data_IF_896665742122
#
_entry.id   IF_896665742122
#
_cell.length_a   1.000
_cell.length_b   1.000
_cell.length_c   1.000
_cell.angle_alpha   90.00
_cell.angle_beta   90.00
_cell.angle_gamma   90.00
#
_symmetry.space_group_name_H-M   'P 1'
#
loop_
_entity.id
_entity.type
_entity.pdbx_description
1 polymer ?
#
# COMPACT_ATOMS: atom_id res chain seq x y z
N UNK A 1 -14.33 9.36 6.48
CA UNK A 1 -13.16 8.80 5.53
C UNK A 1 -12.07 8.04 6.13
N UNK A 2 -11.74 6.85 4.88
CA UNK A 2 -10.43 6.07 5.15
C UNK A 2 -9.02 6.66 4.70
N UNK A 3 -8.40 6.62 5.37
CA UNK A 3 -7.08 7.25 4.36
C UNK A 3 -5.55 6.33 4.62
N UNK A 4 -4.81 5.82 3.90
CA UNK A 4 -3.24 5.51 3.96
C UNK A 4 -2.07 6.60 3.79
N UNK A 5 -0.98 7.08 4.06
CA UNK A 5 -0.14 7.74 3.55
C UNK A 5 1.14 7.31 2.91
N UNK A 6 1.35 8.11 2.22
CA UNK A 6 2.92 7.09 1.44
C UNK A 6 3.42 8.00 0.87
N UNK A 7 4.70 7.26 1.08
CA UNK A 7 6.24 7.61 0.93
C UNK A 7 7.02 7.09 1.97
N UNK A 8 8.24 7.84 1.68
CA UNK A 8 9.12 7.60 2.59
C UNK A 8 9.86 9.37 3.08
N UNK A 9 10.23 9.23 4.74
CA UNK A 9 10.71 10.34 4.98
C UNK A 9 12.03 10.55 5.36
N UNK A 10 12.48 10.88 4.70
CA UNK A 10 13.38 11.52 4.45
C UNK A 10 14.78 11.92 5.75
N UNK A 11 15.60 11.62 5.59
CA UNK A 11 17.10 11.72 6.64
C UNK A 11 16.97 13.12 7.23
N UNK A 12 16.99 13.37 8.61
CA UNK A 12 17.36 14.79 8.91
C UNK A 12 15.31 15.61 9.05
N UNK A 13 14.24 14.51 9.29
CA UNK A 13 13.00 15.55 9.16
C UNK A 13 12.81 15.38 10.76
N UNK A 14 12.12 16.34 10.91
CA UNK A 14 11.25 16.93 12.60
C UNK A 14 9.87 16.50 12.26
N UNK A 15 9.46 16.41 13.14
CA UNK A 15 7.96 16.72 13.42
C UNK A 15 7.21 18.10 12.91
N UNK A 16 8.28 19.15 13.00
CA UNK A 16 7.63 20.37 12.67
C UNK A 16 7.54 20.61 11.16
N UNK A 17 8.68 19.63 10.74
CA UNK A 17 9.47 19.95 9.47
C UNK A 17 9.28 18.73 8.48
N UNK A 18 8.34 17.70 8.10
CA UNK A 18 8.55 16.75 7.67
C UNK A 18 8.71 16.05 6.07
N UNK A 19 9.94 16.19 5.74
CA UNK A 19 10.53 16.14 4.49
C UNK A 19 10.06 14.33 3.85
N UNK A 20 9.40 14.26 3.14
CA UNK A 20 8.52 13.23 2.86
C UNK A 20 9.14 12.83 1.24
N UNK A 21 9.89 11.33 1.00
CA UNK A 21 10.37 11.21 -0.79
C UNK A 21 9.36 10.78 -1.39
N UNK A 22 8.68 10.76 -2.28
CA UNK A 22 7.81 10.01 -3.22
C UNK A 22 8.53 10.01 -4.90
N UNK A 23 8.87 8.77 -4.74
CA UNK A 23 9.69 9.43 -6.55
C UNK A 23 11.11 10.01 -6.65
N UNK A 24 11.05 11.02 -8.03
CA UNK A 24 12.03 11.44 -7.92
C UNK A 24 11.93 12.92 -6.98
N UNK A 25 10.66 13.05 -6.46
CA UNK A 25 9.96 13.98 -5.97
C UNK A 25 10.35 14.10 -4.04
N UNK A 26 10.45 15.41 -3.46
CA UNK A 26 10.79 16.11 -2.21
C UNK A 26 9.97 16.46 -1.75
N UNK A 27 8.43 16.23 -0.74
CA UNK A 27 7.59 17.23 -0.26
C UNK A 27 7.86 17.76 1.26
N UNK A 28 7.86 18.77 1.50
CA UNK A 28 7.94 19.64 2.76
C UNK A 28 6.39 19.55 3.39
N UNK A 29 6.25 19.05 4.87
CA UNK A 29 4.50 18.80 5.23
C UNK A 29 5.15 19.77 5.97
N UNK A 30 3.96 20.54 6.73
CA UNK A 30 4.46 21.16 8.35
C UNK A 30 2.72 21.65 8.66
N UNK A 31 3.11 21.77 10.21
CA UNK A 31 1.14 21.78 10.82
C UNK A 31 0.20 20.13 10.77
N UNK A 32 -0.44 20.54 10.19
CA UNK A 32 -1.88 19.18 9.91
C UNK A 32 -1.08 18.77 9.14
N UNK A 33 -1.08 18.95 8.03
CA UNK A 33 -0.10 18.20 6.68
C UNK A 33 0.57 16.81 7.35
N UNK A 34 1.64 17.36 8.19
CA UNK A 34 2.72 16.53 8.53
C UNK A 34 1.78 15.51 9.89
N UNK A 35 0.85 16.12 10.66
CA UNK A 35 0.41 15.37 11.83
C UNK A 35 -0.50 14.19 11.27
N UNK A 36 -1.48 14.70 9.82
CA UNK A 36 -2.04 13.68 9.62
C UNK A 36 -1.69 12.54 8.45
N UNK A 37 -0.10 13.08 7.82
CA UNK A 37 0.44 11.85 7.16
C UNK A 37 1.04 11.26 8.52
N UNK A 38 1.45 11.31 9.46
CA UNK A 38 2.22 10.92 10.12
C UNK A 38 1.10 9.69 10.59
N UNK A 39 -0.03 9.91 11.16
CA UNK A 39 -1.02 9.12 11.74
C UNK A 39 -1.38 8.06 10.90
N UNK A 40 -1.79 8.59 9.31
CA UNK A 40 -2.23 7.66 8.49
C UNK A 40 -0.78 6.71 7.94
N UNK A 41 0.54 6.90 8.42
CA UNK A 41 1.43 5.92 7.82
C UNK A 41 1.94 4.30 8.37
N UNK A 42 1.19 4.08 9.23
CA UNK A 42 1.47 2.94 9.23
C UNK A 42 -0.01 1.76 9.60
N UNK A 43 -0.98 2.25 9.96
CA UNK A 43 -2.30 2.01 9.59
C UNK A 43 -3.38 2.43 8.31
N UNK A 44 -4.43 2.38 8.33
CA UNK A 44 -5.60 2.82 7.78
C UNK A 44 -6.09 3.39 8.58
N UNK A 45 -6.37 4.82 8.65
CA UNK A 45 -6.75 5.62 9.54
C UNK A 45 -8.01 6.29 9.20
N UNK A 46 -9.14 6.52 10.11
CA UNK A 46 -10.30 7.13 9.78
C UNK A 46 -9.71 8.60 10.25
N UNK A 47 -10.24 9.33 9.31
CA UNK A 47 -10.30 10.34 9.34
C UNK A 47 -11.56 11.11 10.17
N UNK A 48 -11.46 12.72 11.13
CA UNK A 48 -12.11 12.79 11.88
C UNK A 48 -13.48 13.72 10.94
N UNK A 49 -14.30 14.39 11.51
CA UNK A 49 -15.11 14.69 10.37
C UNK A 49 -15.17 15.95 10.17
N UNK A 50 -14.15 16.52 9.95
CA UNK A 50 -14.26 18.33 9.95
C UNK A 50 -13.61 18.51 8.28
N UNK A 51 -13.98 19.80 8.27
CA UNK A 51 -13.83 20.35 6.65
C UNK A 51 -12.28 20.47 6.79
N UNK A 52 -11.34 20.91 8.00
CA UNK A 52 -9.80 21.27 7.23
C UNK A 52 -9.48 19.80 7.14
N UNK A 53 -9.49 18.63 7.94
CA UNK A 53 -9.05 17.90 7.73
C UNK A 53 -8.91 16.62 6.09
N UNK A 54 -10.23 16.98 5.93
CA UNK A 54 -10.72 16.48 4.44
C UNK A 54 -10.09 16.89 3.65
N UNK A 55 -9.56 18.75 3.09
CA UNK A 55 -9.10 19.30 2.23
C UNK A 55 -7.54 19.27 2.84
N UNK A 56 -7.45 18.40 3.89
CA UNK A 56 -5.47 18.18 3.69
C UNK A 56 -5.52 16.94 3.17
N UNK A 57 -6.45 15.71 3.12
CA UNK A 57 -6.64 14.69 2.83
C UNK A 57 -6.63 15.04 1.12
N UNK A 58 -6.87 15.58 0.66
CA UNK A 58 -7.27 15.93 -1.05
C UNK A 58 -6.11 16.43 -1.28
N UNK A 59 -5.57 17.19 -0.92
CA UNK A 59 -3.88 18.03 -0.80
C UNK A 59 -3.00 17.19 -0.94
N UNK A 60 -2.58 16.28 0.20
CA UNK A 60 -1.89 15.00 0.33
C UNK A 60 -2.18 13.82 -0.55
N UNK A 61 -3.48 13.70 -1.06
CA UNK A 61 -3.82 12.85 -2.51
C UNK A 61 -3.72 13.11 -3.91
N UNK A 62 -3.32 14.43 -3.79
CA UNK A 62 -3.42 15.51 -5.74
C UNK A 62 -1.64 15.03 -5.35
N UNK A 63 -1.33 15.43 -4.56
CA UNK A 63 0.39 15.17 -4.50
C UNK A 63 0.77 13.95 -4.29
N UNK A 64 -0.13 13.05 -4.66
CA UNK A 64 0.11 11.33 -4.18
C UNK A 64 0.87 11.01 -3.19
N UNK A 65 0.65 11.54 -1.65
CA UNK A 65 1.29 11.17 -1.09
C UNK A 65 0.34 10.60 0.81
N UNK A 66 -0.98 10.46 -0.06
CA UNK A 66 -1.83 9.75 0.55
C UNK A 66 -3.07 9.04 -0.41
N UNK A 67 -3.85 7.54 0.05
CA UNK A 67 -4.67 7.49 -0.32
C UNK A 67 -5.93 7.59 0.42
N UNK A 68 -7.15 7.20 -0.25
CA UNK A 68 -8.20 7.54 0.66
C UNK A 68 -9.82 6.72 0.29
N UNK A 69 -10.47 6.09 0.65
CA UNK A 69 -11.90 5.91 0.31
C UNK A 69 -12.77 7.13 1.74
N UNK A 70 -14.07 6.86 1.12
CA UNK A 70 -15.16 7.78 1.39
C UNK A 70 -16.15 6.88 2.31
N UNK A 71 -15.86 5.60 2.41
CA UNK A 71 -16.18 4.35 3.14
C UNK A 71 -15.65 3.63 3.89
N UNK A 72 -15.89 3.19 5.24
CA UNK A 72 -15.12 2.46 6.22
C UNK A 72 -15.25 0.75 6.45
N UNK A 73 -15.53 0.40 5.18
CA UNK A 73 -15.93 -1.19 4.82
C UNK A 73 -14.60 -1.71 4.85
N UNK A 74 -14.85 -2.87 4.25
CA UNK A 74 -13.34 -3.54 3.80
C UNK A 74 -12.91 -3.85 2.83
N UNK A 75 -14.08 -3.59 1.44
CA UNK A 75 -13.75 -3.41 0.43
C UNK A 75 -12.82 -1.91 -0.05
N UNK A 76 -13.05 -0.79 0.90
CA UNK A 76 -12.29 0.51 0.96
C UNK A 76 -11.05 0.48 1.23
N UNK A 77 -10.95 -0.71 2.50
CA UNK A 77 -9.46 -0.65 2.35
C UNK A 77 -8.34 -1.68 1.97
N UNK A 78 -8.68 -2.49 1.46
CA UNK A 78 -8.54 -3.36 -0.27
C UNK A 78 -8.28 -2.42 -1.37
N UNK A 79 -9.22 -1.16 -1.36
CA UNK A 79 -9.11 -0.21 -2.66
C UNK A 79 -8.01 0.67 -2.27
N UNK A 80 -7.81 1.38 -1.08
CA UNK A 80 -7.07 2.05 -0.68
C UNK A 80 -5.25 1.45 -0.96
N UNK A 81 -5.62 -0.11 -0.35
CA UNK A 81 -4.12 -0.92 -0.95
C UNK A 81 -3.48 -1.54 -2.23
N UNK A 82 -4.57 -1.36 -3.49
CA UNK A 82 -4.26 -1.82 -4.43
C UNK A 82 -4.24 -0.23 -5.27
N UNK A 83 -4.19 1.06 -4.95
CA UNK A 83 -3.29 2.09 -5.25
C UNK A 83 -1.80 2.25 -4.69
N UNK A 84 -1.71 1.17 -3.96
CA UNK A 84 -0.22 1.37 -3.35
C UNK A 84 0.78 0.45 -3.61
N UNK A 85 1.65 0.83 -4.01
CA UNK A 85 2.89 -0.06 -4.16
C UNK A 85 3.56 -0.62 -2.52
N UNK A 86 3.57 -2.08 -2.52
CA UNK A 86 4.31 -2.26 -1.17
C UNK A 86 5.89 -2.82 -1.48
N UNK A 87 6.47 -2.48 -0.32
CA UNK A 87 8.06 -2.26 -0.39
C UNK A 87 8.69 -2.94 0.60
N UNK A 88 9.84 -3.40 0.76
CA UNK A 88 10.14 -4.35 2.05
C UNK A 88 10.93 -2.74 2.81
N UNK A 89 10.47 -2.56 3.91
CA UNK A 89 11.21 -1.56 4.63
C UNK A 89 12.76 -2.14 4.94
N UNK A 90 13.84 -1.11 4.82
CA UNK A 90 15.27 -1.10 5.26
C UNK A 90 15.59 -1.47 6.76
N UNK A 91 14.67 -2.50 7.04
CA UNK A 91 14.82 -3.14 8.39
C UNK A 91 15.05 -4.67 8.98
N UNK A 92 15.78 -4.99 9.55
CA UNK A 92 16.05 -6.66 9.24
C UNK A 92 14.53 -7.12 9.72
N UNK A 93 14.75 -8.08 8.26
CA UNK A 93 13.43 -8.85 8.12
C UNK A 93 13.08 -10.16 9.00
N UNK A 94 13.88 -10.47 9.89
CA UNK A 94 14.08 -11.59 10.68
C UNK A 94 13.57 -11.48 11.99
N UNK A 95 12.43 -11.04 12.45
CA UNK A 95 12.02 -10.80 13.48
C UNK A 95 11.59 -12.22 13.96
N UNK A 96 11.46 -13.17 15.22
CA UNK A 96 10.99 -13.83 15.88
C UNK A 96 9.38 -13.93 16.17
N UNK A 97 9.15 -12.83 15.74
CA UNK A 97 7.54 -12.27 16.41
C UNK A 97 6.29 -12.14 14.31
N UNK A 98 7.14 -12.87 13.64
CA UNK A 98 6.12 -12.44 12.30
C UNK A 98 6.12 -13.95 12.02
N UNK A 99 4.28 -13.71 11.63
CA UNK A 99 3.40 -15.21 11.52
C UNK A 99 4.11 -15.59 10.41
N UNK A 100 3.71 -16.71 10.06
CA UNK A 100 4.06 -17.82 8.68
C UNK A 100 3.35 -16.97 7.40
N UNK A 101 2.17 -16.39 7.33
CA UNK A 101 2.16 -15.93 6.30
C UNK A 101 2.97 -14.28 5.84
N UNK A 102 2.96 -13.57 6.91
CA UNK A 102 3.91 -12.52 7.27
C UNK A 102 5.44 -12.48 6.72
N UNK A 103 5.95 -13.97 6.82
CA UNK A 103 7.41 -14.04 6.00
C UNK A 103 7.42 -14.44 5.21
N UNK A 104 6.11 -14.90 4.59
CA UNK A 104 5.37 -15.38 3.55
C UNK A 104 5.90 -14.51 2.52
N UNK A 105 4.99 -13.29 2.67
CA UNK A 105 4.58 -11.99 1.91
C UNK A 105 6.01 -11.33 1.87
N UNK A 106 6.46 -11.15 3.00
CA UNK A 106 7.99 -10.63 3.02
C UNK A 106 8.87 -11.12 1.87
N UNK A 107 8.84 -12.30 1.90
CA UNK A 107 9.61 -13.21 1.14
C UNK A 107 9.38 -13.12 -0.33
N UNK A 108 7.70 -13.16 -0.38
CA UNK A 108 7.67 -12.64 -2.10
C UNK A 108 8.27 -11.28 -2.37
N UNK A 109 7.72 -9.92 -1.68
CA UNK A 109 8.84 -8.99 -1.87
C UNK A 109 9.92 -8.84 -2.04
N UNK A 110 10.56 -9.71 -1.42
CA UNK A 110 12.24 -9.78 -1.20
C UNK A 110 12.83 -10.24 -2.56
N UNK A 111 11.88 -11.27 -3.00
CA UNK A 111 12.42 -12.40 -4.48
C UNK A 111 11.89 -11.84 -5.67
N UNK A 112 10.48 -11.04 -5.23
CA UNK A 112 10.60 -9.91 -6.72
C UNK A 112 11.96 -9.09 -6.76
N UNK A 113 12.44 -8.71 -6.10
CA UNK A 113 13.40 -7.54 -6.68
C UNK A 113 12.84 -6.09 -6.48
N UNK A 114 11.45 -6.60 -6.51
CA UNK A 114 10.62 -5.02 -6.92
C UNK A 114 9.21 -4.67 -6.26
N UNK A 115 8.64 -3.64 -6.51
CA UNK A 115 7.67 -3.04 -5.45
C UNK A 115 6.32 -3.83 -6.23
N UNK A 116 5.54 -4.53 -5.59
CA UNK A 116 4.45 -5.55 -6.22
C UNK A 116 3.04 -4.13 -5.16
N UNK A 117 2.34 -3.93 -6.20
CA UNK A 117 1.03 -3.84 -5.40
C UNK A 117 -0.02 -4.62 -5.30
N UNK A 118 -0.85 -4.94 -4.47
CA UNK A 118 -1.79 -5.13 -3.27
C UNK A 118 -2.32 -6.60 -4.66
N UNK A 119 -3.19 -5.74 -5.52
CA UNK A 119 -3.69 -6.51 -6.74
C UNK A 119 -2.66 -7.49 -7.25
N UNK A 120 -1.12 -7.23 -7.36
CA UNK A 120 -0.29 -7.87 -8.01
C UNK A 120 0.22 -8.95 -6.81
N UNK A 121 0.15 -8.66 -5.78
CA UNK A 121 -0.09 -9.79 -4.71
C UNK A 121 -0.85 -10.83 -4.52
N UNK A 122 -1.75 -10.30 -4.82
CA UNK A 122 -3.26 -11.26 -4.68
C UNK A 122 -3.24 -12.02 -5.63
N UNK A 123 -2.86 -11.28 -7.14
CA UNK A 123 -2.97 -12.06 -8.23
C UNK A 123 -2.09 -13.13 -8.16
N UNK A 124 -0.99 -13.21 -8.23
CA UNK A 124 0.29 -13.94 -7.78
C UNK A 124 -0.10 -15.25 -6.75
N UNK A 125 -0.61 -14.43 -5.72
CA UNK A 125 -1.14 -15.66 -4.41
C UNK A 125 -2.31 -16.73 -4.81
N UNK A 126 -3.54 -16.29 -5.54
CA UNK A 126 -4.62 -17.04 -6.26
C UNK A 126 -4.20 -17.97 -7.15
N UNK A 127 -3.12 -17.60 -7.78
CA UNK A 127 -2.93 -18.38 -9.27
C UNK A 127 -1.75 -19.25 -8.71
N UNK A 128 -1.41 -19.27 -7.32
CA UNK A 128 0.02 -20.07 -7.09
C UNK A 128 1.53 -19.80 -7.58
N UNK A 129 1.61 -18.23 -8.56
CA UNK A 129 2.80 -18.18 -9.06
C UNK A 129 3.49 -17.29 -8.25
N UNK A 130 5.17 -18.14 -7.94
CA UNK A 130 6.01 -17.39 -6.97
C UNK A 130 6.61 -16.21 -7.68
N UNK A 131 6.80 -15.42 -7.05
CA UNK A 131 7.20 -14.25 -7.95
C UNK A 131 9.16 -14.35 -8.52
N UNK A 132 9.49 -14.21 -9.08
CA UNK A 132 10.97 -14.00 -9.59
C UNK A 132 11.35 -12.87 -10.39
N UNK A 133 12.43 -12.59 -10.52
CA UNK A 133 13.03 -11.14 -11.03
C UNK A 133 13.28 -11.56 -12.66
N UNK A 134 12.63 -12.95 -13.22
CA UNK A 134 12.87 -12.38 -14.21
C UNK A 134 11.01 -11.91 -14.89
N UNK A 135 9.62 -12.52 -13.69
CA UNK A 135 8.28 -12.08 -13.91
C UNK A 135 8.13 -10.34 -13.64
N UNK A 136 9.70 -9.84 -13.32
CA UNK A 136 9.64 -8.22 -13.04
C UNK A 136 10.51 -7.60 -13.98
N UNK A 137 10.62 -8.56 -15.19
CA UNK A 137 11.54 -7.79 -16.14
C UNK A 137 10.53 -6.97 -17.05
N UNK A 138 10.85 -6.07 -17.48
CA UNK A 138 9.66 -5.35 -18.42
C UNK A 138 8.99 -5.90 -18.96
N UNK A 139 9.14 -6.49 -19.80
CA UNK A 139 8.23 -7.43 -20.54
C UNK A 139 6.86 -7.89 -19.73
N UNK A 140 7.62 -9.12 -19.26
CA UNK A 140 6.89 -9.04 -18.37
C UNK A 140 6.31 -8.96 -17.42
N UNK A 141 6.25 -7.68 -16.74
CA UNK A 141 5.59 -7.05 -15.86
C UNK A 141 4.44 -6.19 -16.81
N UNK A 142 4.76 -6.20 -18.00
CA UNK A 142 3.59 -5.36 -18.82
C UNK A 142 3.01 -6.11 -19.29
N UNK A 143 3.02 -7.67 -19.47
CA UNK A 143 1.63 -8.72 -19.63
C UNK A 143 1.15 -9.16 -18.02
N UNK A 144 1.74 -9.10 -17.38
CA UNK A 144 1.47 -9.29 -16.11
C UNK A 144 -0.05 -7.87 -15.39
N UNK A 145 0.51 -6.41 -15.84
CA UNK A 145 0.06 -5.89 -15.71
C UNK A 145 -1.65 -5.49 -16.56
N UNK A 146 -1.23 -6.08 -17.93
CA UNK A 146 -2.10 -6.09 -18.61
C UNK A 146 -3.33 -7.53 -18.17
N UNK A 147 -2.35 -8.63 -17.48
CA UNK A 147 -3.48 -9.55 -17.28
C UNK A 147 -4.42 -8.63 -15.99
N UNK A 148 -3.81 -8.31 -14.92
CA UNK A 148 -4.30 -7.98 -13.74
C UNK A 148 -5.26 -7.33 -14.13
N UNK A 149 -5.04 -5.44 -14.47
CA UNK A 149 -5.85 -4.77 -14.93
C UNK A 149 -6.85 -4.59 -15.60
N UNK A 150 -6.23 -5.08 -16.83
CA UNK A 150 -7.28 -5.13 -17.90
C UNK A 150 -8.05 -5.93 -18.17
N UNK A 151 -7.43 -7.35 -18.12
CA UNK A 151 -8.24 -8.54 -18.23
C UNK A 151 -9.48 -9.10 -16.91
N UNK A 152 -9.15 -8.52 -15.55
CA UNK A 152 -9.57 -8.82 -14.36
C UNK A 152 -10.34 -7.36 -13.78
N UNK A 153 -10.81 -6.13 -15.06
CA UNK A 153 -11.42 -5.12 -14.40
C UNK A 153 -11.04 -4.91 -12.90
N UNK A 154 -9.77 -4.70 -12.60
CA UNK A 154 -9.88 -4.36 -11.09
C UNK A 154 -10.55 -2.92 -10.30
N UNK A 155 -10.72 -1.69 -11.84
CA UNK A 155 -11.50 -0.54 -11.59
C UNK A 155 -12.76 -0.53 -12.01
N UNK A 156 -13.93 -2.23 -12.26
CA UNK A 156 -15.21 -2.25 -12.66
C UNK A 156 -16.10 -2.75 -11.46
N UNK A 157 -17.07 -2.58 -11.27
CA UNK A 157 -18.06 -2.95 -10.52
C UNK A 157 -17.86 -4.66 -10.38
N UNK A 158 -17.88 -5.36 -11.36
CA UNK A 158 -17.30 -6.78 -11.81
C UNK A 158 -16.34 -7.65 -10.64
N UNK A 159 -15.65 -6.50 -10.07
CA UNK A 159 -14.37 -6.52 -9.42
C UNK A 159 -14.81 -6.78 -7.81
N UNK A 160 -15.92 -5.97 -7.91
CA UNK A 160 -16.57 -6.09 -6.27
C UNK A 160 -17.68 -6.87 -6.23
N UNK A 161 -17.89 -7.85 -7.07
CA UNK A 161 -18.88 -8.93 -7.20
C UNK A 161 -17.43 -10.29 -6.81
N UNK A 162 -16.44 -10.43 -7.53
CA UNK A 162 -15.67 -11.37 -7.49
C UNK A 162 -14.49 -11.12 -6.31
N UNK A 163 -14.83 -10.07 -5.54
CA UNK A 163 -13.85 -9.55 -4.82
C UNK A 163 -14.86 -10.03 -3.15
N UNK A 164 -15.95 -10.61 -3.31
CA UNK A 164 -17.16 -10.86 -2.36
C UNK A 164 -16.63 -12.15 -2.02
N UNK A 165 -15.71 -13.21 -2.74
CA UNK A 165 -15.47 -14.53 -2.59
C UNK A 165 -13.72 -14.77 -2.59
N UNK A 166 -13.06 -13.73 -2.56
CA UNK A 166 -11.72 -13.55 -2.24
C UNK A 166 -11.05 -13.82 -0.94
N UNK A 167 -11.37 -14.97 -0.57
CA UNK A 167 -10.58 -15.29 0.78
C UNK A 167 -9.21 -14.89 0.90
N UNK A 168 -8.24 -14.88 -0.43
CA UNK A 168 -6.96 -15.20 -0.53
C UNK A 168 -6.63 -13.14 -0.37
N UNK A 169 -7.59 -12.89 -0.89
CA UNK A 169 -7.79 -10.99 -0.57
C UNK A 169 -7.52 -10.71 0.49
N UNK A 170 -9.09 -10.80 1.45
CA UNK A 170 -8.73 -10.37 2.72
C UNK A 170 -7.45 -11.39 3.45
N UNK A 171 -6.98 -12.29 3.32
CA UNK A 171 -6.04 -12.58 4.15
C UNK A 171 -4.65 -11.98 3.66
N UNK A 172 -4.31 -11.62 2.51
CA UNK A 172 -3.34 -10.20 2.01
C UNK A 172 -3.40 -8.85 2.76
N UNK A 173 -4.62 -8.81 2.41
CA UNK A 173 -4.80 -7.10 2.89
C UNK A 173 -4.71 -7.38 4.62
N UNK A 174 -5.19 -8.03 5.28
CA UNK A 174 -4.72 -8.27 7.18
C UNK A 174 -3.46 -8.69 7.16
N UNK A 175 -2.80 -9.20 6.35
CA UNK A 175 -1.09 -9.52 6.28
C UNK A 175 -0.43 -8.16 5.90
N UNK A 176 -0.84 -7.64 4.73
CA UNK A 176 -0.22 -6.33 4.44
C UNK A 176 -0.04 -5.04 5.52
N UNK A 177 -1.71 -5.15 6.52
CA UNK A 177 -1.63 -4.48 7.71
C UNK A 177 -1.02 -4.72 8.84
N UNK A 178 -0.93 -5.94 9.01
CA UNK A 178 0.22 -6.12 10.15
C UNK A 178 1.42 -5.86 9.77
N UNK A 179 1.93 -6.31 8.40
CA UNK A 179 3.12 -5.96 8.51
C UNK A 179 3.96 -4.31 8.24
N UNK A 180 2.53 -3.70 7.67
CA UNK A 180 2.93 -1.98 8.00
C UNK A 180 2.56 -1.67 9.39
N UNK A 181 1.49 -2.20 10.25
CA UNK A 181 2.27 -1.78 11.82
C UNK A 181 2.84 -2.01 12.41
N UNK A 182 3.62 -3.61 12.14
CA UNK A 182 5.32 -3.73 12.41
C UNK A 182 6.20 -2.81 11.96
N UNK A 183 5.99 -1.93 10.82
CA UNK A 183 6.57 -1.08 10.23
C UNK A 183 8.00 -2.33 9.53
N UNK A 184 7.24 -3.66 8.72
CA UNK A 184 8.47 -4.17 7.81
C UNK A 184 7.96 -3.72 6.52
N UNK A 185 6.84 -3.16 5.87
CA UNK A 185 6.60 -2.74 4.57
C UNK A 185 6.70 -1.22 5.31
N UNK A 186 6.39 -0.47 3.47
CA UNK A 186 6.15 1.03 3.45
C UNK A 186 5.32 0.82 2.27
N UNK A 187 4.74 1.82 2.13
CA UNK A 187 3.82 2.00 1.15
C UNK A 187 4.18 3.19 0.17
N UNK A 188 4.32 3.04 -1.23
CA UNK A 188 4.52 4.11 -2.59
C UNK A 188 3.39 4.53 -2.90
#
# INVERSE_FOLDING_TARGET
MLYLSKGIVCKGSTKEKLRIARGNNVYTLEGLEAEIWLDGRFKITALPDTLDYEDVILSLSANGLAEFEYHSDEISKFRILTRCVCCPAKTKLFSNSLKKNEKTILKWLSRAGIRLTTAELTYLCENKIMPSPELTCEENRQALIETIYTKNNIFDNLLENQMENAVCRNEITDTLMELLRKRKIVML
#
